data_IF_810843157041
#
_entry.id   IF_810843157041
#
_cell.length_a   1.000
_cell.length_b   1.000
_cell.length_c   1.000
_cell.angle_alpha   90.00
_cell.angle_beta   90.00
_cell.angle_gamma   90.00
#
_symmetry.space_group_name_H-M   'P 1'
#
loop_
_entity.id
_entity.type
_entity.pdbx_description
1 polymer ?
#
# COMPACT_ATOMS: atom_id res chain seq x y z
N UNK A 1 2.34 8.82 9.37
CA UNK A 1 1.35 10.14 9.17
C UNK A 1 1.79 11.73 8.37
N UNK A 2 3.30 11.77 9.13
CA UNK A 2 3.55 13.20 8.23
C UNK A 2 3.71 13.82 7.07
N UNK A 3 4.26 12.09 6.17
CA UNK A 3 4.33 12.04 4.84
C UNK A 3 3.45 11.67 4.06
N UNK A 4 2.13 11.36 4.59
CA UNK A 4 1.16 11.42 4.14
C UNK A 4 0.04 12.66 4.10
N UNK A 5 0.07 13.58 5.20
CA UNK A 5 -0.25 14.84 5.54
C UNK A 5 0.34 15.75 4.29
N UNK A 6 1.71 15.49 4.07
CA UNK A 6 2.51 16.50 2.99
C UNK A 6 2.01 15.75 1.75
N UNK A 7 1.61 14.58 1.33
CA UNK A 7 1.07 13.96 0.10
C UNK A 7 0.07 14.91 -0.06
N UNK A 8 -1.22 14.97 1.45
CA UNK A 8 -2.23 15.83 0.38
C UNK A 8 -2.15 16.86 0.37
N UNK A 9 -1.04 17.96 0.81
CA UNK A 9 -1.12 19.27 0.53
C UNK A 9 -0.44 19.21 -0.62
N UNK A 10 0.32 18.69 -1.32
CA UNK A 10 0.45 18.81 -2.23
C UNK A 10 -0.74 18.26 -3.63
N UNK A 11 -1.36 17.52 -3.04
CA UNK A 11 -2.64 17.17 -4.08
C UNK A 11 -3.79 17.66 -3.86
N UNK A 12 -3.90 18.56 -2.29
CA UNK A 12 -4.51 20.12 -2.57
C UNK A 12 -4.04 20.94 -3.05
N UNK A 13 -3.15 21.21 -3.37
CA UNK A 13 -2.56 22.24 -4.26
C UNK A 13 -2.82 22.06 -5.75
N UNK A 14 -2.40 20.86 -6.19
CA UNK A 14 -2.68 20.71 -7.45
C UNK A 14 -4.16 20.84 -7.60
N UNK A 15 -5.31 20.54 -7.33
CA UNK A 15 -6.37 20.36 -7.37
C UNK A 15 -7.20 21.35 -7.41
N UNK A 16 -6.46 22.68 -7.14
CA UNK A 16 -6.75 23.37 -6.22
C UNK A 16 -8.22 23.60 -5.44
N UNK A 17 -7.95 23.02 -4.43
CA UNK A 17 -8.29 23.11 -2.75
C UNK A 17 -8.40 24.28 -2.19
N UNK A 18 -9.31 24.92 -1.97
CA UNK A 18 -9.16 26.19 -1.51
C UNK A 18 -9.45 25.74 -0.02
N UNK A 19 -8.80 26.15 1.01
CA UNK A 19 -9.33 26.25 2.11
C UNK A 19 -9.76 27.86 2.64
N UNK A 20 -11.04 27.45 3.27
CA UNK A 20 -11.68 28.69 4.02
C UNK A 20 -10.58 29.57 4.74
N UNK A 21 -10.60 31.24 4.39
CA UNK A 21 -10.00 31.67 4.86
C UNK A 21 -10.35 31.96 6.82
N UNK A 22 -8.98 30.96 7.31
CA UNK A 22 -8.96 31.17 9.10
C UNK A 22 -9.28 29.64 9.27
N UNK A 23 -9.92 28.94 8.21
CA UNK A 23 -9.81 27.45 8.80
C UNK A 23 -8.98 26.47 9.04
N UNK A 24 -9.45 25.73 10.18
CA UNK A 24 -8.19 24.89 11.08
C UNK A 24 -8.45 23.56 10.66
N UNK A 25 -9.19 23.51 9.44
CA UNK A 25 -9.47 22.31 8.63
C UNK A 25 -7.86 21.24 8.19
N UNK A 26 -8.40 20.07 8.87
CA UNK A 26 -6.95 19.29 8.30
C UNK A 26 -7.03 19.19 6.81
N UNK A 27 -5.95 19.15 6.31
CA UNK A 27 -5.41 19.20 4.72
C UNK A 27 -5.88 17.67 3.98
N UNK A 28 -5.82 17.09 4.88
CA UNK A 28 -6.14 15.44 5.13
C UNK A 28 -7.74 15.40 4.60
N UNK A 29 -8.84 15.58 5.65
CA UNK A 29 -10.03 15.88 5.64
C UNK A 29 -10.26 16.76 3.91
N UNK A 30 -9.76 17.72 3.31
CA UNK A 30 -9.95 18.49 2.79
C UNK A 30 -9.75 17.54 0.96
N UNK A 31 -8.87 16.76 1.01
CA UNK A 31 -8.47 15.81 0.16
C UNK A 31 -9.74 14.62 -0.29
N UNK A 32 -9.75 14.23 1.16
CA UNK A 32 -10.82 12.89 1.71
C UNK A 32 -12.12 13.75 0.67
N UNK A 33 -13.46 14.66 1.21
CA UNK A 33 -14.36 15.41 1.14
C UNK A 33 -14.13 16.05 -0.61
N UNK A 34 -13.29 16.54 -1.02
CA UNK A 34 -13.20 16.82 -2.19
C UNK A 34 -13.39 16.02 -3.44
N UNK A 35 -13.16 14.07 -3.19
CA UNK A 35 -12.53 13.37 -3.75
C UNK A 35 -13.45 12.33 -3.85
N UNK A 36 -13.87 12.42 -2.69
CA UNK A 36 -15.56 11.55 -2.14
C UNK A 36 -16.56 11.67 -2.94
N UNK A 37 -17.00 12.86 -3.00
CA UNK A 37 -18.42 12.76 -3.88
C UNK A 37 -18.55 12.66 -5.78
N UNK A 38 -19.00 12.07 -6.21
CA UNK A 38 -19.45 11.65 -7.64
C UNK A 38 -19.05 12.70 -8.71
N UNK A 39 -19.43 13.85 -7.89
CA UNK A 39 -18.52 14.70 -8.96
C UNK A 39 -17.26 15.49 -9.07
N UNK A 40 -16.61 14.77 -8.45
CA UNK A 40 -14.86 14.88 -8.39
C UNK A 40 -15.05 13.98 -9.53
N UNK A 41 -15.38 13.27 -10.59
CA UNK A 41 -15.33 12.36 -11.22
C UNK A 41 -14.93 10.97 -11.29
N UNK A 42 -13.93 10.63 -12.50
CA UNK A 42 -12.97 9.78 -12.10
C UNK A 42 -11.73 10.05 -11.64
N UNK A 43 -10.95 9.10 -10.79
CA UNK A 43 -9.76 9.16 -10.00
C UNK A 43 -9.33 8.05 -9.77
N UNK A 44 -7.88 8.12 -9.43
CA UNK A 44 -7.10 7.07 -8.46
C UNK A 44 -6.38 7.46 -7.76
N UNK A 45 -6.33 6.81 -6.64
CA UNK A 45 -5.54 7.52 -4.94
C UNK A 45 -4.61 5.95 -5.26
N UNK A 46 -3.35 6.53 -5.17
CA UNK A 46 -2.00 5.29 -4.98
C UNK A 46 -1.57 5.73 -3.28
N UNK A 47 -1.58 4.67 -2.24
CA UNK A 47 -1.33 4.51 -1.36
C UNK A 47 -0.04 3.71 -1.28
N UNK A 48 1.14 4.37 -1.45
CA UNK A 48 2.47 3.38 -1.57
C UNK A 48 3.27 3.09 -0.22
N UNK A 49 3.54 1.85 0.06
CA UNK A 49 4.56 1.60 0.96
C UNK A 49 2.99 1.16 2.39
N UNK A 50 2.27 0.91 2.53
CA UNK A 50 1.15 1.06 2.90
C UNK A 50 1.47 -0.12 4.09
N UNK A 51 2.86 -0.21 5.21
CA UNK A 51 3.30 -1.51 5.95
C UNK A 51 3.09 -1.27 7.32
N UNK A 52 2.99 -0.04 7.78
CA UNK A 52 2.84 0.15 8.78
C UNK A 52 1.38 0.37 9.47
N UNK A 53 1.15 -0.66 10.39
CA UNK A 53 -0.38 -1.14 10.98
C UNK A 53 -0.38 0.09 11.97
N UNK A 54 0.40 0.70 12.75
CA UNK A 54 -0.01 1.73 13.77
C UNK A 54 -0.14 3.07 13.07
N UNK A 55 0.58 2.73 11.90
CA UNK A 55 -0.01 4.44 11.45
C UNK A 55 -1.01 4.27 9.93
N UNK A 56 -0.95 3.17 9.49
CA UNK A 56 -2.27 3.41 8.72
C UNK A 56 -3.71 2.74 9.26
N UNK A 57 -3.76 1.74 10.13
CA UNK A 57 -5.26 1.46 10.79
C UNK A 57 -5.51 1.93 11.75
N UNK A 58 -4.58 2.54 12.53
CA UNK A 58 -4.31 3.37 13.68
C UNK A 58 -4.06 2.50 15.57
N UNK A 59 -4.41 3.41 16.54
CA UNK A 59 -5.08 2.68 17.30
C UNK A 59 -6.53 3.43 17.90
N UNK A 60 -7.15 2.67 18.91
CA UNK A 60 -8.79 3.36 19.18
C UNK A 60 -8.92 4.61 19.83
N UNK A 61 -7.50 5.44 19.89
CA UNK A 61 -7.63 6.63 20.12
C UNK A 61 -7.26 7.62 19.08
N UNK A 62 -6.70 7.47 18.04
CA UNK A 62 -6.31 8.45 17.02
C UNK A 62 -7.20 8.06 15.33
N UNK A 63 -7.44 9.42 14.48
CA UNK A 63 -8.12 9.13 13.25
C UNK A 63 -6.28 8.55 12.47
N UNK A 64 -6.28 7.86 11.81
CA UNK A 64 -5.02 7.26 11.24
C UNK A 64 -5.24 7.36 9.35
N UNK A 65 -4.40 6.80 8.55
CA UNK A 65 -4.40 6.52 7.54
C UNK A 65 -5.58 6.49 6.40
N UNK A 66 -6.42 5.19 6.80
CA UNK A 66 -7.62 4.49 6.46
C UNK A 66 -9.03 5.57 6.96
N UNK A 67 -9.05 6.44 7.78
CA UNK A 67 -10.55 7.40 8.10
C UNK A 67 -10.01 8.33 6.80
N UNK A 68 -8.47 8.68 6.23
CA UNK A 68 -9.37 9.98 5.73
C UNK A 68 -9.19 9.69 4.13
N UNK A 69 -8.84 8.35 3.67
CA UNK A 69 -9.26 7.88 2.49
C UNK A 69 -10.67 8.52 2.18
N UNK A 70 -10.77 8.77 0.28
CA UNK A 70 -12.16 9.08 0.05
C UNK A 70 -12.72 7.99 -0.15
N UNK A 71 -14.31 7.68 0.10
CA UNK A 71 -15.12 6.72 -0.15
C UNK A 71 -15.62 7.26 -1.37
N UNK A 72 -15.89 6.83 -2.65
CA UNK A 72 -16.22 7.35 -3.91
C UNK A 72 -16.92 6.06 -4.26
N UNK A 73 -17.85 6.76 -5.60
CA UNK A 73 -18.88 5.33 -6.34
C UNK A 73 -17.66 5.47 -7.62
N UNK A 74 -17.66 6.64 -8.04
CA UNK A 74 -16.79 6.88 -9.50
C UNK A 74 -14.62 6.76 -9.42
N UNK A 75 -14.57 6.79 -7.85
CA UNK A 75 -12.90 6.63 -7.74
C UNK A 75 -12.47 5.60 -7.48
N UNK A 76 -11.23 4.79 -7.37
CA UNK A 76 -10.66 3.79 -7.03
C UNK A 76 -9.41 3.86 -5.76
N UNK A 77 -9.29 3.77 -5.04
CA UNK A 77 -8.00 3.47 -4.11
C UNK A 77 -7.43 2.37 -4.09
N UNK A 78 -5.86 2.68 -4.29
CA UNK A 78 -5.28 1.20 -4.67
C UNK A 78 -4.28 1.38 -3.50
N UNK A 79 -3.74 0.63 -2.92
CA UNK A 79 -2.37 0.67 -1.42
C UNK A 79 -2.00 -0.32 -2.11
N UNK A 80 -0.47 -0.39 -1.74
CA UNK A 80 0.65 -1.17 -1.69
C UNK A 80 1.40 -1.34 -0.50
N UNK A 81 0.98 -2.87 0.34
CA UNK A 81 1.37 -3.19 1.57
C UNK A 81 2.29 -4.59 1.34
N UNK A 82 3.00 -4.66 2.46
CA UNK A 82 3.65 -5.91 2.82
C UNK A 82 3.13 -6.52 3.99
N UNK A 83 2.21 -5.73 4.69
CA UNK A 83 1.24 -6.09 6.16
C UNK A 83 -0.04 -6.93 5.61
N UNK A 84 0.11 -8.21 6.05
CA UNK A 84 -1.41 -9.07 5.56
C UNK A 84 -2.09 -8.34 6.46
N UNK A 85 -2.33 -7.65 7.58
CA UNK A 85 -3.56 -6.82 8.20
C UNK A 85 -3.95 -5.71 7.57
N UNK A 86 -3.27 -5.05 7.05
CA UNK A 86 -3.43 -4.24 5.75
C UNK A 86 -3.87 -4.48 4.96
N UNK A 87 -4.05 -5.66 4.09
CA UNK A 87 -4.19 -6.11 2.94
C UNK A 87 -5.71 -6.85 3.10
N UNK A 88 -6.07 -7.57 4.20
CA UNK A 88 -6.81 -7.87 4.74
C UNK A 88 -8.43 -7.10 5.15
N UNK A 89 -7.75 -5.56 4.86
CA UNK A 89 -9.33 -4.48 5.06
C UNK A 89 -9.44 -4.79 3.17
N UNK A 90 -9.11 -4.92 1.96
CA UNK A 90 -8.90 -5.23 0.86
C UNK A 90 -10.86 -5.59 0.92
N UNK A 91 -11.92 -5.09 0.45
CA UNK A 91 -13.37 -5.87 0.20
C UNK A 91 -13.32 -6.39 -1.15
N UNK A 92 -12.63 -7.49 -1.09
CA UNK A 92 -13.03 -7.97 -2.40
C UNK A 92 -11.66 -8.36 -3.27
N UNK A 93 -11.09 -7.56 -3.64
CA UNK A 93 -10.06 -7.27 -4.55
C UNK A 93 -8.85 -6.89 -4.20
N UNK A 94 -7.49 -7.94 -3.74
CA UNK A 94 -6.00 -7.90 -3.51
C UNK A 94 -5.56 -9.02 -4.53
N UNK A 95 -4.17 -8.16 -4.85
CA UNK A 95 -3.35 -9.19 -5.60
C UNK A 95 -2.16 -8.81 -5.13
N UNK A 96 -1.84 -10.73 -4.37
CA UNK A 96 -0.74 -11.09 -3.68
C UNK A 96 0.56 -11.43 -5.21
N UNK A 97 1.54 -10.01 -4.80
CA UNK A 97 2.58 -11.02 -5.58
C UNK A 97 3.31 -11.69 -4.85
N UNK A 98 3.48 -12.71 -5.35
CA UNK A 98 4.34 -13.88 -5.25
C UNK A 98 5.64 -13.69 -4.97
N UNK A 99 6.57 -14.28 -3.38
CA UNK A 99 8.53 -13.73 -4.26
C UNK A 99 8.69 -14.67 -5.54
N UNK A 100 9.92 -13.33 -5.68
CA UNK A 100 10.97 -13.53 -6.98
C UNK A 100 11.39 -15.21 -6.90
N UNK A 101 11.57 -15.84 -7.56
CA UNK A 101 12.46 -17.15 -7.51
C UNK A 101 13.66 -16.42 -7.51
N UNK A 102 14.83 -17.27 -7.29
CA UNK A 102 16.38 -17.12 -7.70
C UNK A 102 17.02 -16.54 -8.52
N UNK A 103 16.28 -17.32 -9.79
CA UNK A 103 16.42 -16.90 -11.10
C UNK A 103 16.03 -15.61 -11.37
N UNK A 104 14.56 -15.43 -11.06
CA UNK A 104 13.84 -13.37 -11.49
C UNK A 104 14.89 -12.75 -10.67
N UNK A 105 15.39 -13.20 -9.08
CA UNK A 105 16.17 -11.78 -8.52
C UNK A 105 17.25 -11.57 -9.59
N UNK A 106 18.01 -12.99 -9.34
CA UNK A 106 19.47 -12.67 -10.43
C UNK A 106 19.18 -12.08 -11.49
N UNK A 107 18.45 -12.13 -12.12
CA UNK A 107 18.16 -11.36 -13.69
C UNK A 107 17.52 -10.13 -13.68
N UNK A 108 16.72 -9.76 -12.57
CA UNK A 108 16.59 -8.20 -12.03
C UNK A 108 17.64 -7.55 -11.41
N UNK A 109 18.45 -8.44 -10.38
CA UNK A 109 19.48 -7.67 -10.22
C UNK A 109 20.42 -7.62 -11.17
N UNK A 110 20.53 -8.22 -12.19
CA UNK A 110 21.84 -8.10 -13.12
C UNK A 110 21.20 -6.53 -14.01
N UNK A 111 20.09 -6.68 -14.53
CA UNK A 111 19.64 -5.73 -15.45
C UNK A 111 19.27 -4.35 -14.29
N UNK A 112 19.57 -4.42 -13.34
CA UNK A 112 19.35 -3.14 -12.04
C UNK A 112 20.61 -2.39 -11.68
N UNK A 113 21.60 -3.51 -11.96
CA UNK A 113 23.39 -2.71 -11.57
C UNK A 113 24.42 -2.21 -12.82
N UNK A 114 23.70 -0.64 -12.70
CA UNK A 114 24.95 -0.21 -13.62
C UNK A 114 26.20 -0.72 -14.20
N UNK A 115 26.90 -1.30 -12.87
CA UNK A 115 27.71 -2.20 -13.03
C UNK A 115 28.07 -3.11 -12.29
N UNK A 116 27.89 -4.10 -13.79
CA UNK A 116 27.63 -5.73 -13.42
C UNK A 116 29.02 -6.24 -13.12
N UNK A 117 30.09 -5.74 -12.90
CA UNK A 117 31.60 -5.91 -12.66
C UNK A 117 30.95 -6.01 -10.47
N UNK A 118 30.13 -6.03 -10.41
CA UNK A 118 29.84 -6.25 -8.69
C UNK A 118 29.24 -7.15 -8.39
N UNK A 119 28.73 -8.01 -9.41
CA UNK A 119 28.53 -10.07 -9.49
C UNK A 119 29.56 -10.53 -9.99
N UNK A 120 30.90 -10.13 -9.93
CA UNK A 120 32.03 -11.15 -9.84
C UNK A 120 32.54 -11.96 -9.17
N UNK A 121 32.19 -12.16 -7.69
CA UNK A 121 32.36 -13.15 -7.02
C UNK A 121 30.52 -13.71 -7.04
N UNK A 122 30.77 -15.23 -7.44
CA UNK A 122 29.85 -15.87 -7.17
C UNK A 122 29.33 -15.99 -5.94
N UNK A 123 30.31 -16.27 -5.01
CA UNK A 123 29.94 -16.41 -3.51
C UNK A 123 28.99 -15.43 -2.95
N UNK A 124 29.67 -14.53 -2.71
CA UNK A 124 28.75 -12.89 -2.51
C UNK A 124 27.50 -12.87 -3.18
N UNK A 125 27.65 -12.90 -4.52
CA UNK A 125 26.14 -12.62 -5.14
C UNK A 125 25.21 -13.92 -4.69
N UNK A 126 25.65 -15.00 -4.69
CA UNK A 126 25.10 -16.17 -4.01
C UNK A 126 23.98 -15.73 -2.39
N UNK A 127 25.48 -15.10 -1.99
CA UNK A 127 24.61 -14.64 -0.20
C UNK A 127 23.40 -13.62 -0.72
N UNK A 128 23.92 -12.25 -1.33
CA UNK A 128 22.91 -11.24 -1.57
C UNK A 128 21.93 -11.81 -2.32
N UNK A 129 21.86 -12.91 -3.33
CA UNK A 129 20.65 -13.46 -3.62
C UNK A 129 19.57 -14.21 -2.93
N UNK A 130 20.44 -14.60 -2.01
CA UNK A 130 19.88 -15.89 -0.77
C UNK A 130 18.49 -14.65 0.16
N UNK A 131 19.62 -13.62 0.56
CA UNK A 131 18.79 -12.39 0.90
C UNK A 131 17.81 -11.78 0.42
N UNK A 132 17.94 -11.61 -1.14
CA UNK A 132 16.82 -11.21 -1.85
C UNK A 132 15.72 -11.68 -2.15
N UNK A 133 15.81 -13.50 -2.30
CA UNK A 133 14.91 -14.21 -2.83
C UNK A 133 14.29 -14.50 -1.31
N UNK A 134 12.68 -14.55 -1.11
CA UNK A 134 12.35 -14.64 -0.04
C UNK A 134 11.54 -15.96 -0.08
N UNK A 135 12.56 -16.97 0.55
CA UNK A 135 13.08 -18.22 0.65
C UNK A 135 11.93 -18.82 1.83
N UNK A 136 10.73 -19.43 1.11
CA UNK A 136 9.70 -19.69 2.24
C UNK A 136 10.23 -21.13 2.96
N UNK A 137 10.69 -20.14 4.39
CA UNK A 137 10.58 -21.11 5.64
C UNK A 137 10.01 -20.17 6.49
N UNK A 138 8.94 -20.74 6.94
CA UNK A 138 8.18 -20.71 8.27
C UNK A 138 8.99 -19.81 9.33
N UNK A 139 9.26 -18.55 9.84
CA UNK A 139 9.34 -17.76 10.79
C UNK A 139 9.84 -16.56 11.02
N UNK A 140 8.95 -15.77 11.34
CA UNK A 140 9.45 -14.25 11.94
C UNK A 140 10.74 -13.69 11.65
N UNK A 141 10.54 -12.63 11.29
CA UNK A 141 11.28 -11.21 11.35
C UNK A 141 12.59 -11.25 10.72
N UNK A 142 12.60 -11.41 8.94
CA UNK A 142 13.54 -10.26 8.42
C UNK A 142 12.82 -9.40 7.37
N UNK A 143 13.16 -8.20 7.71
CA UNK A 143 12.20 -7.26 6.30
C UNK A 143 12.99 -7.35 5.19
N UNK A 144 13.89 -8.37 4.27
CA UNK A 144 14.65 -8.30 3.43
C UNK A 144 13.88 -8.52 2.22
N UNK A 145 13.02 -9.07 2.06
CA UNK A 145 11.84 -9.32 0.69
C UNK A 145 11.82 -8.17 0.06
N UNK A 146 12.48 -8.12 -1.46
CA UNK A 146 12.22 -6.91 -2.07
C UNK A 146 11.29 -6.79 -2.86
N UNK A 147 10.14 -7.99 -2.92
CA UNK A 147 8.78 -7.76 -3.42
C UNK A 147 7.53 -8.59 -3.07
N UNK A 148 7.38 -8.47 -1.68
CA UNK A 148 6.26 -9.01 -0.98
C UNK A 148 4.85 -8.36 -1.64
N UNK A 149 4.96 -7.42 -2.37
CA UNK A 149 3.95 -6.05 -2.45
C UNK A 149 2.50 -6.85 -2.63
N UNK A 150 1.79 -6.79 -2.01
CA UNK A 150 -0.07 -6.59 -2.02
C UNK A 150 -0.10 -5.52 -2.67
N UNK A 151 -0.88 -5.74 -3.75
CA UNK A 151 -1.88 -4.51 -4.54
C UNK A 151 -2.85 -4.66 -4.18
N UNK A 152 -3.90 -3.58 -2.92
CA UNK A 152 -5.60 -3.51 -2.79
C UNK A 152 -5.77 -2.84 -2.97
N UNK A 153 -7.20 -3.14 -3.84
CA UNK A 153 -7.99 -2.13 -4.66
C UNK A 153 -9.22 -2.34 -3.45
N UNK A 154 -9.38 -1.34 -3.16
CA UNK A 154 -10.74 -0.62 -2.29
C UNK A 154 -11.71 0.39 -3.19
N UNK A 155 -12.79 -0.77 -3.51
CA UNK A 155 -14.01 -0.13 -4.30
C UNK A 155 -15.07 0.06 -3.39
N UNK A 156 -15.32 1.35 -2.64
CA UNK A 156 -16.27 1.75 -2.29
C UNK A 156 -17.49 1.59 -3.29
N UNK A 157 -17.81 0.48 -2.85
CA UNK A 157 -19.50 0.60 -3.32
C UNK A 157 -20.20 -0.17 -2.22
N UNK A 158 -21.82 0.17 -1.89
CA UNK A 158 -22.42 0.06 -1.20
C UNK A 158 -23.21 -0.97 -1.38
N UNK A 159 -22.95 -2.46 -1.17
CA UNK A 159 -24.05 -3.83 -0.34
C UNK A 159 -23.27 -5.33 -0.53
N UNK A 160 -22.76 -5.53 0.39
CA UNK A 160 -23.47 -7.28 0.63
C UNK A 160 -23.04 -7.65 1.95
N UNK A 161 -24.24 -8.21 2.84
CA UNK A 161 -24.52 -8.38 4.11
C UNK A 161 -23.01 -9.11 4.58
N UNK A 162 -23.10 -9.51 6.20
CA UNK A 162 -22.05 -9.29 7.19
C UNK A 162 -22.27 -11.13 6.56
N UNK A 163 -20.58 -11.51 5.70
CA UNK A 163 -20.50 -12.86 5.62
C UNK A 163 -19.92 -13.85 6.99
N UNK A 164 -21.21 -14.47 7.53
CA UNK A 164 -21.02 -14.90 8.53
C UNK A 164 -19.39 -15.73 8.11
N UNK A 165 -19.02 -15.89 9.43
CA UNK A 165 -18.13 -16.82 9.93
C UNK A 165 -18.58 -18.10 9.74
N UNK A 166 -18.22 -18.99 8.87
CA UNK A 166 -18.76 -20.73 8.45
C UNK A 166 -16.71 -20.95 9.08
N UNK A 167 -17.11 -21.66 9.82
CA UNK A 167 -16.09 -22.59 10.35
C UNK A 167 -16.28 -23.47 8.98
N UNK A 168 -15.85 -24.36 8.69
CA UNK A 168 -15.13 -25.43 7.76
C UNK A 168 -13.83 -26.09 8.05
N UNK A 169 -13.82 -27.02 9.22
CA UNK A 169 -12.94 -28.25 8.98
C UNK A 169 -12.73 -29.53 8.09
N UNK A 170 -12.32 -29.37 7.01
CA UNK A 170 -11.64 -30.97 6.58
C UNK A 170 -9.97 -30.51 6.54
#
# INVERSE_FOLDING_TARGET
MESFKRACASAARKLLILQADGGEQDVKELVQQHLSPSRAGRWLLVVDNADDADIFLGTEQSRDIVDYLPESETGVVVYTTRTPEIAALARGDFIELGAMDQHEVAAFLTRSLTREDLLCNDATTAELLDELTCSDLNSQSNNSCLFGWFAVFDKSNNNLSPLRQSNNKF
#
